data_IF_231837331760
#
_entry.id   IF_231837331760
#
_cell.length_a   1.000
_cell.length_b   1.000
_cell.length_c   1.000
_cell.angle_alpha   90.00
_cell.angle_beta   90.00
_cell.angle_gamma   90.00
#
_symmetry.space_group_name_H-M   'P 1'
#
loop_
_entity.id
_entity.type
_entity.pdbx_description
1 polymer ?
#
# COMPACT_ATOMS: atom_id res chain seq x y z
N UNK A 1 -1.24 11.52 20.91
CA UNK A 1 -1.22 10.85 19.77
C UNK A 1 -0.37 10.06 19.46
N UNK A 2 -0.06 8.83 19.21
CA UNK A 2 0.75 8.42 18.12
C UNK A 2 0.54 8.58 17.29
N UNK A 3 1.75 8.98 16.08
CA UNK A 3 1.94 9.36 14.99
C UNK A 3 1.58 8.20 14.26
N UNK A 4 1.17 7.77 13.00
CA UNK A 4 0.60 6.85 12.16
C UNK A 4 2.16 6.69 11.79
N UNK A 5 2.82 5.05 12.50
CA UNK A 5 3.34 4.46 12.17
C UNK A 5 3.83 3.70 10.81
N UNK A 6 5.30 4.03 10.55
CA UNK A 6 6.00 3.07 9.50
C UNK A 6 6.28 3.47 8.15
N UNK A 7 5.51 4.63 7.44
CA UNK A 7 5.47 5.38 6.07
C UNK A 7 6.69 6.09 6.53
N UNK A 8 7.47 6.76 7.45
CA UNK A 8 8.31 7.67 8.06
C UNK A 8 9.45 6.46 7.88
N UNK A 9 9.56 5.34 8.20
CA UNK A 9 10.67 4.29 8.56
C UNK A 9 10.83 4.15 7.23
N UNK A 10 10.05 3.71 5.86
CA UNK A 10 10.14 3.41 4.49
C UNK A 10 10.74 4.67 3.79
N UNK A 11 10.86 6.14 4.27
CA UNK A 11 10.76 7.40 4.10
C UNK A 11 12.48 7.17 4.59
N UNK A 12 12.93 6.80 5.25
CA UNK A 12 14.08 7.38 6.29
C UNK A 12 15.07 6.16 5.24
N UNK A 13 14.69 4.85 5.04
CA UNK A 13 14.99 3.71 4.17
C UNK A 13 15.54 4.01 3.21
N UNK A 14 14.79 4.37 2.39
CA UNK A 14 14.73 5.17 0.87
C UNK A 14 16.21 6.22 1.17
N UNK A 15 15.66 7.12 2.02
CA UNK A 15 16.83 7.96 2.02
C UNK A 15 18.23 7.61 2.40
N UNK A 16 18.54 6.73 2.85
CA UNK A 16 19.80 5.73 3.17
C UNK A 16 20.09 5.26 2.34
N UNK A 17 19.42 4.58 1.21
CA UNK A 17 19.73 3.93 0.07
C UNK A 17 19.47 4.34 -0.98
N UNK A 18 19.52 6.28 -1.26
CA UNK A 18 19.69 6.89 -2.24
C UNK A 18 21.16 7.29 -2.39
N UNK A 19 21.91 6.61 -2.02
CA UNK A 19 23.44 6.56 -2.59
C UNK A 19 23.49 6.52 -4.05
N UNK A 20 23.46 7.36 -5.21
CA UNK A 20 23.19 7.09 -6.39
C UNK A 20 24.33 6.13 -6.69
N UNK A 21 23.50 4.92 -7.55
CA UNK A 21 24.81 4.02 -8.35
C UNK A 21 25.74 4.72 -8.72
N UNK A 22 27.24 4.36 -8.14
CA UNK A 22 28.02 4.90 -9.18
C UNK A 22 27.98 4.51 -10.38
N UNK A 23 28.11 5.49 -11.63
CA UNK A 23 28.26 4.42 -13.12
C UNK A 23 29.18 3.18 -13.47
N UNK A 24 28.74 2.11 -13.06
CA UNK A 24 29.56 1.39 -12.99
C UNK A 24 30.00 1.06 -14.74
N UNK A 25 31.19 1.17 -14.58
CA UNK A 25 31.94 0.76 -16.07
C UNK A 25 31.77 -0.67 -16.58
N UNK A 26 30.93 -1.37 -16.92
CA UNK A 26 30.83 -2.77 -17.65
C UNK A 26 32.25 -2.70 -18.69
N UNK A 27 33.05 -3.61 -18.50
CA UNK A 27 33.78 -4.52 -19.71
C UNK A 27 32.49 -4.54 -21.35
N UNK A 28 33.13 -4.70 -22.41
CA UNK A 28 32.37 -4.90 -23.36
C UNK A 28 31.75 -6.53 -23.07
N UNK A 29 30.75 -6.50 -22.82
CA UNK A 29 29.48 -7.48 -22.49
C UNK A 29 29.76 -8.58 -24.12
N UNK A 30 29.55 -9.84 -23.89
CA UNK A 30 29.93 -10.43 -25.07
C UNK A 30 27.96 -10.50 -25.87
N UNK A 31 27.72 -10.59 -24.78
CA UNK A 31 25.74 -10.03 -25.45
C UNK A 31 25.89 -8.63 -24.77
N UNK A 32 25.40 -8.13 -26.27
CA UNK A 32 25.05 -6.39 -25.78
C UNK A 32 23.44 -6.37 -25.06
N UNK A 33 22.32 -6.88 -25.58
CA UNK A 33 21.18 -7.14 -24.74
C UNK A 33 21.47 -7.85 -23.44
N UNK A 34 21.95 -8.70 -23.13
CA UNK A 34 22.52 -8.64 -21.77
C UNK A 34 22.23 -7.86 -20.68
N UNK A 35 23.82 -6.92 -21.14
CA UNK A 35 24.23 -5.16 -20.63
C UNK A 35 22.83 -4.61 -21.13
N UNK A 36 21.90 -4.59 -22.18
CA UNK A 36 21.10 -3.39 -21.95
C UNK A 36 20.13 -4.07 -21.19
N UNK A 37 19.51 -4.87 -20.60
CA UNK A 37 18.95 -5.42 -19.97
C UNK A 37 19.16 -4.82 -18.40
N UNK A 38 20.22 -5.69 -18.34
CA UNK A 38 20.51 -5.02 -16.92
C UNK A 38 20.89 -3.17 -16.87
N UNK A 39 20.89 -2.28 -17.53
CA UNK A 39 20.64 -1.34 -17.85
C UNK A 39 18.97 -0.44 -17.53
N UNK A 40 18.20 -1.64 -18.35
CA UNK A 40 16.69 -1.01 -18.14
C UNK A 40 16.83 -1.83 -16.65
N UNK A 41 16.83 -2.73 -15.82
CA UNK A 41 16.84 -2.79 -14.23
C UNK A 41 17.02 -1.70 -13.33
N UNK A 42 18.59 -1.32 -14.08
CA UNK A 42 18.68 -0.05 -13.01
C UNK A 42 17.35 1.36 -13.15
N UNK A 43 17.04 1.76 -14.57
CA UNK A 43 16.14 2.41 -14.45
C UNK A 43 14.89 2.24 -13.88
N UNK A 44 14.43 1.17 -14.10
CA UNK A 44 12.99 0.50 -13.50
C UNK A 44 13.34 0.96 -11.71
N UNK A 45 14.72 0.24 -11.16
CA UNK A 45 14.57 0.60 -9.79
C UNK A 45 14.90 1.73 -8.86
N UNK A 46 15.46 2.64 -9.83
CA UNK A 46 15.25 4.02 -9.45
C UNK A 46 13.57 4.42 -10.00
N UNK A 47 13.06 4.37 -10.92
CA UNK A 47 12.26 4.91 -11.07
C UNK A 47 11.15 4.23 -9.92
N UNK A 48 11.13 2.50 -9.38
CA UNK A 48 10.35 2.42 -8.27
C UNK A 48 10.60 3.00 -7.22
N UNK A 49 11.96 3.20 -6.36
CA UNK A 49 12.11 4.31 -5.25
C UNK A 49 11.63 5.72 -5.90
N UNK A 50 11.79 6.28 -6.64
CA UNK A 50 11.30 7.72 -7.05
C UNK A 50 9.86 7.58 -6.94
N UNK A 51 8.74 6.68 -7.32
CA UNK A 51 7.22 6.40 -6.98
C UNK A 51 6.75 6.08 -5.52
N UNK A 52 7.90 5.53 -4.66
CA UNK A 52 7.64 5.32 -3.63
C UNK A 52 7.97 6.59 -2.90
N UNK A 53 8.70 7.32 -2.65
CA UNK A 53 9.06 8.64 -2.56
C UNK A 53 7.87 9.30 -2.69
N UNK A 54 7.93 9.66 -3.67
CA UNK A 54 6.22 10.74 -4.26
C UNK A 54 5.11 10.02 -3.54
N UNK A 55 4.75 8.87 -4.06
CA UNK A 55 3.73 8.30 -2.72
C UNK A 55 3.99 8.82 -1.43
N UNK A 56 4.60 8.40 -0.47
CA UNK A 56 4.61 8.22 0.50
C UNK A 56 4.56 9.90 1.01
N UNK A 57 5.44 11.38 0.02
CA UNK A 57 5.33 12.32 0.53
C UNK A 57 4.11 12.76 -0.10
N UNK A 58 3.27 12.60 -0.77
CA UNK A 58 1.83 12.74 -1.02
C UNK A 58 0.96 12.45 -0.12
N UNK A 59 1.36 11.13 0.48
CA UNK A 59 0.42 10.63 1.67
C UNK A 59 0.58 12.07 3.16
N UNK A 60 1.88 11.94 3.43
CA UNK A 60 2.61 12.68 4.48
C UNK A 60 2.13 14.33 4.19
N UNK A 61 2.41 14.88 3.07
CA UNK A 61 1.66 16.14 2.91
C UNK A 61 0.22 16.55 3.23
N UNK A 62 -0.72 15.47 3.10
CA UNK A 62 -2.48 15.52 3.09
C UNK A 62 -2.58 15.02 4.59
N UNK A 63 -1.93 14.25 5.75
CA UNK A 63 -2.09 14.26 6.80
C UNK A 63 -1.49 15.46 7.28
N UNK A 64 -0.78 16.24 7.22
CA UNK A 64 0.11 17.49 7.46
C UNK A 64 -1.41 18.58 7.38
N UNK A 65 -1.69 18.74 6.39
CA UNK A 65 -2.69 19.61 6.08
C UNK A 65 -3.83 19.33 6.62
N UNK A 66 -3.97 18.05 6.80
CA UNK A 66 -5.44 17.72 8.03
C UNK A 66 -5.27 17.99 8.84
N UNK A 67 -4.03 17.94 9.58
CA UNK A 67 -3.79 18.35 11.17
C UNK A 67 -3.77 19.89 11.30
N UNK A 68 -3.26 20.65 10.02
CA UNK A 68 -2.72 22.02 10.31
C UNK A 68 -4.25 23.03 9.87
N UNK A 69 -5.07 22.24 8.98
CA UNK A 69 -6.62 23.21 8.89
C UNK A 69 -7.67 23.23 9.64
N UNK A 70 -7.12 22.10 11.16
CA UNK A 70 -8.57 22.10 12.13
C UNK A 70 -9.35 22.26 11.75
N UNK A 71 -10.09 20.86 10.81
CA UNK A 71 -11.24 20.47 10.50
C UNK A 71 -12.19 21.64 9.88
N UNK A 72 -11.81 21.70 8.51
CA UNK A 72 -12.51 23.14 8.29
C UNK A 72 -14.22 21.99 8.22
N UNK A 73 -15.04 22.54 8.64
CA UNK A 73 -16.60 22.10 8.31
C UNK A 73 -16.93 22.37 6.57
N UNK A 74 -16.74 20.89 6.57
CA UNK A 74 -17.77 20.99 5.34
C UNK A 74 -19.22 21.12 5.37
N UNK A 75 -19.56 22.30 4.90
CA UNK A 75 -21.07 22.27 4.53
C UNK A 75 -21.67 21.39 4.09
N UNK A 76 -22.60 20.83 4.81
CA UNK A 76 -23.48 19.01 4.19
C UNK A 76 -24.12 19.68 2.98
N UNK A 77 -24.58 20.57 2.46
CA UNK A 77 -25.13 20.62 0.86
C UNK A 77 -23.74 20.79 -0.11
N UNK A 78 -22.58 20.46 0.21
CA UNK A 78 -21.55 20.18 -0.90
C UNK A 78 -21.21 18.40 -1.12
N UNK A 79 -21.59 17.95 -2.33
CA UNK A 79 -21.09 16.73 -2.67
C UNK A 79 -19.37 16.56 -2.18
N UNK A 80 -18.85 15.47 -1.82
CA UNK A 80 -18.20 14.76 -1.44
C UNK A 80 -16.65 15.60 -2.19
N UNK A 81 -16.01 16.31 -1.89
CA UNK A 81 -14.80 16.96 -2.35
C UNK A 81 -13.29 16.07 -2.12
N UNK A 82 -13.26 15.21 -3.13
CA UNK A 82 -12.36 14.58 -3.09
C UNK A 82 -10.60 15.46 -2.85
N UNK A 83 -10.15 14.89 -2.09
CA UNK A 83 -9.10 16.34 -1.03
C UNK A 83 -7.71 15.88 -2.25
N UNK A 84 -6.67 16.80 -1.91
CA UNK A 84 -5.85 17.19 -3.17
C UNK A 84 -4.77 15.97 -2.65
N UNK A 85 -4.35 15.61 -1.43
CA UNK A 85 -4.10 14.08 -1.66
C UNK A 85 -4.70 12.96 -2.42
N UNK A 86 -5.47 12.75 -2.27
CA UNK A 86 -6.22 11.94 -3.61
C UNK A 86 -6.16 11.97 -5.10
N UNK A 87 -6.12 13.22 -5.46
CA UNK A 87 -6.06 13.67 -6.71
C UNK A 87 -4.62 13.33 -7.33
N UNK A 88 -3.58 13.64 -6.10
CA UNK A 88 -2.51 14.16 -6.57
C UNK A 88 -2.11 12.26 -6.32
N UNK A 89 -2.60 11.33 -5.74
CA UNK A 89 -2.31 9.82 -5.74
C UNK A 89 -2.79 9.67 -7.76
N UNK A 90 -4.06 10.10 -7.58
CA UNK A 90 -4.85 9.24 -8.93
C UNK A 90 -4.16 10.24 -9.86
N UNK A 91 -3.56 11.03 -9.79
CA UNK A 91 -2.25 11.73 -11.56
C UNK A 91 -1.05 10.66 -10.89
N UNK A 92 -0.30 10.55 -9.75
CA UNK A 92 0.44 9.41 -9.64
C UNK A 92 0.52 7.71 -10.13
N UNK A 93 -0.96 7.55 -9.80
CA UNK A 93 -1.23 6.19 -10.87
C UNK A 93 -1.39 6.32 -12.30
N UNK A 94 -2.09 7.55 -12.58
CA UNK A 94 -2.31 7.50 -14.39
C UNK A 94 -1.23 7.98 -14.79
N UNK A 95 0.21 8.74 -13.93
CA UNK A 95 1.58 8.43 -14.93
C UNK A 95 2.25 7.13 -14.24
N UNK A 96 2.01 6.54 -13.54
CA UNK A 96 2.87 5.29 -12.76
C UNK A 96 2.74 4.12 -13.97
N UNK A 97 1.58 3.55 -14.20
CA UNK A 97 0.91 2.45 -14.78
C UNK A 97 1.32 2.38 -16.42
N UNK A 98 1.18 3.49 -17.07
CA UNK A 98 1.98 4.04 -18.44
C UNK A 98 3.53 3.21 -18.58
N UNK A 99 4.29 3.90 -17.24
CA UNK A 99 5.36 3.52 -17.67
C UNK A 99 6.31 2.43 -17.04
N UNK A 100 5.12 1.60 -16.15
CA UNK A 100 5.43 0.02 -15.81
C UNK A 100 5.23 -0.78 -17.05
N UNK A 101 3.98 -0.55 -17.82
CA UNK A 101 4.01 -1.38 -19.12
C UNK A 101 4.66 -1.27 -19.97
N UNK A 102 5.27 0.07 -20.33
CA UNK A 102 6.71 0.78 -20.98
C UNK A 102 7.59 -0.34 -20.56
N UNK A 103 7.96 -0.36 -19.61
CA UNK A 103 9.11 -1.25 -18.98
C UNK A 103 8.82 -2.41 -18.83
N UNK A 104 7.60 -3.46 -18.86
CA UNK A 104 7.41 -4.77 -19.13
C UNK A 104 7.50 -5.42 -20.91
N UNK A 105 6.75 -3.80 -21.53
CA UNK A 105 7.31 -3.98 -23.48
C UNK A 105 9.07 -4.54 -23.67
N UNK A 106 9.29 -3.58 -22.99
CA UNK A 106 10.98 -2.87 -23.46
C UNK A 106 11.79 -4.51 -22.79
N UNK A 107 11.57 -5.26 -21.50
CA UNK A 107 11.96 -6.50 -21.11
C UNK A 107 11.41 -7.76 -21.63
N UNK A 108 10.57 -7.80 -21.88
CA UNK A 108 9.84 -8.74 -23.18
C UNK A 108 10.78 -8.34 -24.43
N UNK A 109 10.62 -7.38 -24.98
CA UNK A 109 11.85 -6.92 -26.51
C UNK A 109 13.04 -7.60 -26.28
N UNK A 110 13.61 -7.06 -25.06
CA UNK A 110 15.29 -7.18 -24.68
C UNK A 110 15.35 -8.95 -24.06
N UNK A 111 14.57 -9.58 -23.41
CA UNK A 111 14.90 -11.04 -23.41
C UNK A 111 14.29 -11.92 -24.73
N UNK A 112 13.54 -11.48 -25.57
CA UNK A 112 13.54 -12.20 -27.18
C UNK A 112 14.76 -11.99 -27.64
N UNK A 113 15.97 -11.12 -27.40
CA UNK A 113 16.80 -10.92 -28.14
C UNK A 113 18.36 -11.45 -27.55
N UNK A 114 17.93 -11.44 -26.33
CA UNK A 114 19.27 -11.73 -25.35
C UNK A 114 19.39 -13.32 -25.10
N UNK A 115 21.01 -14.02 -25.76
CA UNK A 115 21.19 -15.21 -25.85
C UNK A 115 21.63 -15.70 -24.07
N UNK A 116 21.24 -16.96 -23.71
CA UNK A 116 21.67 -17.21 -22.76
C UNK A 116 21.93 -18.81 -22.53
N UNK A 117 23.45 -18.78 -22.80
CA UNK A 117 24.16 -19.89 -22.94
C UNK A 117 25.73 -20.13 -22.67
N UNK A 118 25.92 -18.72 -22.59
CA UNK A 118 27.45 -18.11 -22.22
C UNK A 118 27.81 -18.64 -20.60
N UNK A 119 27.04 -18.68 -19.69
CA UNK A 119 27.00 -18.84 -18.14
C UNK A 119 28.15 -17.65 -17.73
N UNK A 120 28.71 -16.86 -18.40
CA UNK A 120 29.38 -15.10 -17.78
C UNK A 120 28.53 -14.40 -16.79
N UNK A 121 29.42 -13.55 -16.49
CA UNK A 121 28.64 -12.68 -15.22
C UNK A 121 27.10 -11.81 -15.74
N UNK A 122 27.08 -11.57 -17.15
CA UNK A 122 26.14 -10.45 -17.71
C UNK A 122 24.98 -11.37 -18.00
N UNK A 123 25.38 -12.35 -17.76
CA UNK A 123 23.88 -13.62 -18.15
C UNK A 123 23.08 -13.88 -16.92
N UNK A 124 24.36 -14.01 -15.65
CA UNK A 124 23.69 -13.99 -14.58
C UNK A 124 22.91 -13.14 -14.03
N UNK A 125 23.19 -11.96 -13.82
CA UNK A 125 22.99 -10.63 -13.84
C UNK A 125 21.48 -10.32 -14.68
N UNK A 126 21.39 -10.44 -16.00
CA UNK A 126 20.61 -10.29 -16.78
C UNK A 126 19.34 -11.44 -16.37
N UNK A 127 19.32 -12.38 -15.79
CA UNK A 127 18.27 -13.39 -15.40
C UNK A 127 17.81 -12.77 -14.05
N UNK A 128 18.84 -12.26 -13.05
CA UNK A 128 18.38 -11.34 -11.97
C UNK A 128 17.62 -10.36 -12.34
N UNK A 129 18.04 -9.52 -12.84
CA UNK A 129 17.54 -8.48 -13.63
C UNK A 129 15.84 -8.98 -13.98
N UNK A 130 16.19 -9.59 -15.20
CA UNK A 130 14.78 -10.05 -15.34
C UNK A 130 13.66 -10.54 -13.82
N UNK A 131 14.50 -11.56 -12.92
CA UNK A 131 13.39 -11.73 -12.32
C UNK A 131 13.11 -11.24 -11.58
N UNK A 132 13.68 -9.78 -11.06
CA UNK A 132 13.85 -8.27 -10.45
C UNK A 132 12.60 -7.68 -11.28
N UNK A 133 12.23 -8.09 -12.28
CA UNK A 133 11.22 -7.36 -13.04
C UNK A 133 9.91 -7.66 -12.65
N UNK A 134 10.03 -9.00 -12.81
CA UNK A 134 8.48 -9.62 -12.69
C UNK A 134 7.99 -9.61 -11.37
N UNK A 135 8.96 -9.73 -10.59
CA UNK A 135 8.86 -9.48 -8.69
C UNK A 135 8.28 -7.75 -8.31
N UNK A 136 9.05 -6.94 -8.82
CA UNK A 136 8.74 -5.45 -8.64
C UNK A 136 7.71 -4.95 -9.00
N UNK A 137 7.77 -5.00 -10.21
CA UNK A 137 7.03 -4.17 -11.52
C UNK A 137 5.18 -4.75 -11.00
N UNK A 138 4.68 -5.70 -10.18
CA UNK A 138 3.47 -6.16 -9.62
C UNK A 138 2.96 -5.46 -8.85
N UNK A 139 3.95 -5.78 -7.61
CA UNK A 139 4.09 -4.81 -6.29
C UNK A 139 4.48 -3.07 -6.26
N UNK A 140 4.62 -2.70 -6.70
CA UNK A 140 5.04 -1.67 -7.30
C UNK A 140 3.10 -0.62 -7.97
N UNK A 141 2.92 -1.51 -8.53
CA UNK A 141 1.28 -1.37 -9.09
C UNK A 141 0.66 -1.24 -7.44
N UNK A 142 0.64 -2.51 -6.65
CA UNK A 142 0.04 -2.55 -5.43
C UNK A 142 -0.06 -1.46 -4.51
N UNK A 143 1.51 -1.20 -4.48
CA UNK A 143 1.86 -0.31 -3.51
C UNK A 143 1.09 1.15 -3.74
N UNK A 144 1.14 1.81 -5.07
CA UNK A 144 0.42 3.04 -5.34
C UNK A 144 -0.78 2.74 -5.50
N UNK A 145 -1.47 1.74 -5.59
CA UNK A 145 -2.76 1.69 -5.90
C UNK A 145 -3.19 1.55 -3.86
N UNK A 146 -2.82 1.00 -3.62
CA UNK A 146 -2.77 0.96 -1.49
C UNK A 146 -2.48 2.29 -0.95
N UNK A 147 -1.83 3.46 -1.03
CA UNK A 147 -1.38 4.71 -1.24
C UNK A 147 -2.61 5.56 -1.13
N UNK A 148 -3.61 4.91 -2.34
CA UNK A 148 -5.15 5.80 -2.78
C UNK A 148 -5.78 5.81 -1.76
N UNK A 149 -5.81 4.04 -1.60
CA UNK A 149 -6.87 3.52 -0.67
C UNK A 149 -6.46 3.84 0.99
N UNK A 150 -5.28 4.38 1.27
CA UNK A 150 -5.03 5.13 2.58
C UNK A 150 -5.55 6.41 2.21
N UNK A 151 -5.59 7.02 1.59
CA UNK A 151 -5.81 8.38 1.64
C UNK A 151 -7.53 8.37 2.12
N UNK A 152 -8.11 7.77 1.11
CA UNK A 152 -9.57 7.16 0.95
C UNK A 152 -10.29 6.90 2.23
N UNK A 153 -9.37 6.42 3.05
CA UNK A 153 -9.63 5.36 4.34
C UNK A 153 -9.97 6.87 5.63
N UNK A 154 -8.89 7.78 5.52
CA UNK A 154 -8.21 8.70 6.39
C UNK A 154 -9.16 9.48 6.13
N UNK A 155 -9.58 10.09 5.11
CA UNK A 155 -10.75 10.98 4.58
C UNK A 155 -11.96 10.90 4.63
N UNK A 156 -12.22 9.54 4.65
CA UNK A 156 -13.92 9.22 5.00
C UNK A 156 -13.45 9.28 6.52
N UNK A 157 -12.48 8.76 7.37
CA UNK A 157 -12.96 9.12 8.98
C UNK A 157 -12.84 10.08 9.02
N UNK A 158 -12.10 11.19 8.43
CA UNK A 158 -12.32 12.69 8.79
C UNK A 158 -13.83 13.51 8.69
N UNK A 159 -14.60 12.81 7.17
CA UNK A 159 -15.79 13.15 7.23
C UNK A 159 -16.59 12.84 8.21
N UNK A 160 -16.43 11.43 8.83
CA UNK A 160 -17.36 10.90 9.90
C UNK A 160 -17.21 11.32 10.94
N UNK A 161 -15.81 11.76 11.50
CA UNK A 161 -15.40 12.32 12.59
C UNK A 161 -15.85 13.90 12.40
N UNK A 162 -16.15 14.36 11.44
CA UNK A 162 -17.01 15.85 11.76
C UNK A 162 -18.43 16.08 11.54
N UNK A 163 -18.57 14.89 11.28
CA UNK A 163 -20.34 15.06 10.91
C UNK A 163 -20.74 14.41 12.72
N UNK A 164 -20.18 13.56 13.43
CA UNK A 164 -20.42 13.50 14.77
C UNK A 164 -20.04 14.88 15.25
N UNK A 165 -18.90 15.59 15.34
CA UNK A 165 -18.57 16.92 15.79
C UNK A 165 -19.89 17.87 16.09
N UNK A 166 -20.34 17.86 14.49
CA UNK A 166 -21.51 18.55 14.37
C UNK A 166 -22.70 18.02 14.96
N UNK A 167 -22.84 16.93 15.21
CA UNK A 167 -24.32 16.05 15.64
C UNK A 167 -23.80 16.15 17.60
N UNK A 168 -22.77 17.06 17.62
CA UNK A 168 -22.37 16.86 19.13
C UNK A 168 -22.48 18.35 19.56
N UNK A 169 -22.80 19.22 18.57
CA UNK A 169 -22.27 20.78 19.01
C UNK A 169 -23.92 21.69 18.87
N UNK A 170 -24.55 21.11 17.57
CA UNK A 170 -25.36 21.65 17.24
C UNK A 170 -26.50 21.75 18.63
N UNK A 171 -27.37 22.45 19.15
CA UNK A 171 -28.97 22.20 19.91
C UNK A 171 -29.80 21.51 19.51
N UNK A 172 -29.84 22.15 18.09
CA UNK A 172 -31.20 21.56 16.90
C UNK A 172 -30.74 19.35 16.74
N UNK A 173 -30.20 19.22 17.96
CA UNK A 173 -29.82 18.09 17.69
C UNK A 173 -29.83 16.70 18.90
N UNK A 174 -29.74 17.82 19.65
CA UNK A 174 -29.63 17.13 21.48
C UNK A 174 -30.53 16.25 21.86
N UNK A 175 -31.93 16.28 21.10
CA UNK A 175 -32.47 14.75 21.28
C UNK A 175 -32.39 13.66 20.77
N UNK A 176 -31.59 13.71 19.44
CA UNK A 176 -31.05 12.63 18.84
C UNK A 176 -30.11 11.92 19.40
N UNK A 177 -30.71 10.82 19.71
CA UNK A 177 -30.17 9.54 20.54
C UNK A 177 -29.11 8.97 19.56
N UNK A 178 -28.30 8.27 19.81
CA UNK A 178 -28.17 6.50 18.62
C UNK A 178 -28.55 6.02 18.27
N UNK A 179 -30.12 5.76 18.91
CA UNK A 179 -31.12 5.21 18.18
C UNK A 179 -31.80 5.86 17.07
N UNK A 180 -31.78 7.27 17.52
CA UNK A 180 -32.48 8.15 15.76
C UNK A 180 -31.47 8.53 14.90
N UNK A 181 -30.22 7.44 15.06
CA UNK A 181 -29.74 6.96 14.02
C UNK A 181 -29.33 5.70 13.99
N UNK A 182 -30.02 4.66 13.92
CA UNK A 182 -29.67 3.69 13.56
C UNK A 182 -29.32 3.57 12.32
N UNK A 183 -28.96 3.71 11.23
CA UNK A 183 -28.63 3.53 10.09
C UNK A 183 -26.93 4.53 9.85
N UNK A 184 -26.36 5.14 10.74
CA UNK A 184 -24.96 5.60 10.78
C UNK A 184 -24.01 4.30 10.18
N UNK A 185 -24.54 3.71 9.27
CA UNK A 185 -23.52 3.14 8.63
C UNK A 185 -23.15 4.53 7.59
N UNK A 186 -22.60 5.40 8.23
CA UNK A 186 -22.04 6.55 7.71
C UNK A 186 -21.39 6.10 6.54
N UNK A 187 -21.77 6.38 4.96
CA UNK A 187 -21.11 5.92 4.20
C UNK A 187 -19.90 5.97 3.66
N UNK A 188 -18.94 7.07 4.23
CA UNK A 188 -17.49 7.24 4.63
C UNK A 188 -17.30 5.61 5.73
N UNK A 189 -17.93 5.24 6.64
CA UNK A 189 -17.52 4.18 7.51
C UNK A 189 -17.66 2.83 7.04
N UNK A 190 -18.57 2.91 6.16
CA UNK A 190 -18.41 1.73 4.84
C UNK A 190 -17.63 1.57 4.15
N UNK A 191 -17.07 2.63 3.65
CA UNK A 191 -15.87 2.85 2.69
C UNK A 191 -14.73 2.70 3.19
N UNK A 192 -14.44 2.96 4.58
CA UNK A 192 -13.79 2.79 5.76
C UNK A 192 -13.38 0.84 5.60
N UNK A 193 -14.60 0.71 6.34
CA UNK A 193 -14.51 -1.15 6.20
C UNK A 193 -14.07 -1.82 5.20
N UNK A 194 -15.02 -1.45 4.23
CA UNK A 194 -14.45 -2.10 2.71
C UNK A 194 -12.84 -1.93 2.15
N UNK A 195 -12.65 -0.64 2.14
CA UNK A 195 -10.90 -0.76 1.97
C UNK A 195 -10.43 -1.24 2.99
N UNK A 196 -10.27 -1.02 3.96
CA UNK A 196 -9.08 -1.70 5.08
C UNK A 196 -9.45 -3.40 4.74
N UNK A 197 -10.44 -3.60 4.74
CA UNK A 197 -10.85 -5.06 4.30
C UNK A 197 -10.49 -5.52 3.26
N UNK A 198 -10.55 -5.06 2.25
CA UNK A 198 -9.54 -5.59 0.96
C UNK A 198 -8.15 -4.97 0.47
N UNK A 199 -7.91 -4.35 1.32
CA UNK A 199 -6.30 -3.67 1.26
C UNK A 199 -5.84 -4.87 2.40
N UNK A 200 -6.65 -5.56 3.16
CA UNK A 200 -5.74 -6.60 3.75
C UNK A 200 -5.93 -7.55 3.26
N UNK A 201 -6.88 -8.10 2.86
CA UNK A 201 -6.81 -9.60 1.90
C UNK A 201 -6.28 -9.34 0.30
N UNK A 202 -5.89 -7.95 -0.04
CA UNK A 202 -4.60 -7.95 -1.43
C UNK A 202 -3.68 -7.97 -1.16
N UNK A 203 -2.61 -7.55 -0.39
CA UNK A 203 -1.81 -7.00 0.21
C UNK A 203 -1.27 -8.37 1.21
N UNK A 204 -2.40 -8.69 2.14
CA UNK A 204 -1.90 -9.93 3.08
C UNK A 204 -1.42 -10.55 2.11
N UNK A 205 -2.50 -11.76 1.31
CA UNK A 205 -2.74 -12.63 0.67
C UNK A 205 -1.62 -12.72 -0.12
N UNK A 206 -0.85 -11.17 -0.75
CA UNK A 206 0.84 -11.69 -1.88
C UNK A 206 1.64 -11.62 -1.03
N UNK A 207 1.29 -10.76 0.60
CA UNK A 207 2.67 -10.87 1.38
C UNK A 207 3.07 -12.75 1.90
N UNK A 208 1.71 -13.05 2.36
CA UNK A 208 2.00 -14.44 2.51
C UNK A 208 2.21 -15.52 1.47
N UNK A 209 1.83 -15.61 0.20
CA UNK A 209 1.79 -16.51 -0.85
C UNK A 209 3.92 -15.62 -1.34
N UNK A 210 3.88 -15.15 -0.77
CA UNK A 210 5.52 -14.53 -1.14
C UNK A 210 6.67 -15.09 -0.13
N UNK A 211 6.27 -15.12 1.24
CA UNK A 211 7.02 -15.49 2.27
C UNK A 211 6.73 -16.13 3.14
N UNK A 212 5.50 -17.02 3.32
CA UNK A 212 5.10 -18.49 3.84
C UNK A 212 4.88 -19.64 2.97
N UNK A 213 6.13 -20.49 3.07
CA UNK A 213 5.92 -21.57 2.47
C UNK A 213 4.64 -22.70 2.90
N UNK A 214 4.00 -23.02 2.34
CA UNK A 214 2.56 -23.98 2.21
C UNK A 214 1.93 -23.23 2.32
N UNK A 215 1.58 -21.76 2.13
CA UNK A 215 -0.03 -21.01 2.58
C UNK A 215 0.05 -20.25 1.04
N UNK A 216 -0.69 -20.71 -0.13
CA UNK A 216 -1.16 -20.42 -0.80
C UNK A 216 -2.64 -19.58 -1.13
N UNK A 217 -3.03 -18.34 -1.31
CA UNK A 217 -3.96 -17.67 -1.25
C UNK A 217 -4.35 -17.50 -2.50
N UNK A 218 -6.09 -17.57 -3.06
CA UNK A 218 -6.52 -16.70 -3.89
C UNK A 218 -6.68 -16.11 -3.96
N UNK A 219 -6.31 -14.40 -4.16
CA UNK A 219 -7.22 -13.11 -3.91
C UNK A 219 -8.56 -13.18 -3.94
N UNK A 220 -9.41 -13.61 -5.14
CA UNK A 220 -11.14 -13.30 -5.03
C UNK A 220 -11.51 -14.54 -4.44
N UNK A 221 -10.83 -15.64 -3.55
CA UNK A 221 -11.65 -16.32 -2.91
C UNK A 221 -11.16 -16.24 -1.32
N UNK A 222 -10.32 -15.96 -0.73
CA UNK A 222 -9.72 -15.21 0.72
C UNK A 222 -10.27 -14.54 1.21
N UNK A 223 -11.18 -15.40 2.16
CA UNK A 223 -11.56 -14.33 3.37
C UNK A 223 -10.38 -13.05 4.10
N UNK A 224 -10.73 -11.63 4.17
CA UNK A 224 -10.27 -11.23 5.41
C UNK A 224 -9.74 -11.69 6.59
N UNK A 225 -10.62 -12.81 7.01
CA UNK A 225 -10.41 -13.02 8.34
C UNK A 225 -9.39 -14.57 8.52
N UNK A 226 -9.00 -15.28 7.36
CA UNK A 226 -8.45 -16.33 7.46
C UNK A 226 -6.83 -15.66 7.25
N UNK A 227 -6.96 -14.49 5.93
CA UNK A 227 -6.09 -13.98 5.93
C UNK A 227 -5.21 -13.35 7.38
N UNK A 228 -5.96 -12.75 8.06
CA UNK A 228 -5.59 -12.09 9.58
C UNK A 228 -5.02 -13.25 10.55
N UNK A 229 -6.09 -14.46 10.55
CA UNK A 229 -5.11 -15.42 11.03
C UNK A 229 -3.68 -16.07 10.53
N UNK A 230 -3.81 -16.31 9.28
CA UNK A 230 -2.41 -16.40 8.58
C UNK A 230 -0.92 -15.52 8.99
N UNK A 231 -1.42 -14.32 8.82
CA UNK A 231 -0.35 -13.25 9.34
C UNK A 231 -0.25 -13.30 10.91
N UNK A 232 -1.22 -13.62 12.01
CA UNK A 232 -1.03 -13.65 13.65
C UNK A 232 -0.18 -15.11 13.40
N UNK A 233 -0.20 -15.97 13.17
CA UNK A 233 0.35 -17.16 13.10
C UNK A 233 2.17 -16.81 12.06
N UNK A 234 2.61 -16.21 10.87
CA UNK A 234 3.51 -16.22 10.39
C UNK A 234 4.05 -15.15 10.53
N UNK A 235 3.46 -13.66 10.59
CA UNK A 235 4.31 -12.36 10.62
C UNK A 235 4.66 -12.48 12.34
N UNK A 236 6.27 -12.07 12.33
CA UNK A 236 7.07 -11.68 13.07
C UNK A 236 6.85 -10.74 14.22
N UNK A 237 6.35 -10.03 13.62
CA UNK A 237 6.06 -8.48 14.02
C UNK A 237 4.27 -8.39 14.49
N UNK A 238 3.66 -9.49 14.22
CA UNK A 238 2.01 -9.85 14.29
C UNK A 238 1.66 -8.84 15.57
N UNK A 239 2.11 -8.80 16.84
CA UNK A 239 2.35 -8.63 18.22
C UNK A 239 2.29 -7.26 18.22
N UNK A 240 2.59 -6.27 17.15
CA UNK A 240 2.68 -5.26 16.99
C UNK A 240 1.51 -4.06 16.99
N UNK A 241 0.47 -5.52 16.49
CA UNK A 241 -1.17 -5.24 15.98
C UNK A 241 -2.05 -5.77 17.02
N UNK A 242 -3.10 -5.35 17.49
CA UNK A 242 -4.05 -6.00 18.08
C UNK A 242 -4.96 -6.61 16.96
N UNK A 243 -4.65 -7.55 16.61
CA UNK A 243 -5.31 -8.71 15.27
C UNK A 243 -6.95 -8.65 16.00
N UNK A 244 -6.69 -9.16 17.41
CA UNK A 244 -8.31 -9.20 17.78
C UNK A 244 -9.40 -8.02 17.10
N UNK A 245 -8.88 -6.98 17.58
CA UNK A 245 -9.55 -5.84 17.39
C UNK A 245 -9.93 -5.51 15.70
N UNK A 246 -8.68 -5.67 14.98
CA UNK A 246 -8.54 -5.82 13.58
C UNK A 246 -9.99 -6.96 13.18
N UNK A 247 -9.88 -7.86 13.46
CA UNK A 247 -10.80 -9.00 13.49
C UNK A 247 -12.32 -8.69 13.77
N UNK A 248 -12.28 -8.23 15.00
CA UNK A 248 -13.92 -7.43 16.00
C UNK A 248 -14.38 -6.60 14.91
N UNK A 249 -13.53 -5.29 14.64
CA UNK A 249 -13.85 -4.07 13.63
C UNK A 249 -13.99 -4.12 12.50
N UNK A 250 -13.18 -4.86 11.78
CA UNK A 250 -12.61 -4.68 9.94
C UNK A 250 -14.07 -5.96 9.76
N UNK A 251 -13.62 -7.33 10.44
CA UNK A 251 -14.16 -8.32 9.73
C UNK A 251 -15.52 -8.59 10.14
N UNK A 252 -15.55 -8.83 11.18
CA UNK A 252 -17.26 -8.64 11.78
C UNK A 252 -18.24 -7.74 10.96
N UNK A 253 -17.46 -6.58 11.49
CA UNK A 253 -18.04 -5.27 10.60
C UNK A 253 -18.51 -5.73 8.94
N UNK A 254 -17.42 -6.24 8.50
CA UNK A 254 -17.52 -6.16 6.74
C UNK A 254 -18.93 -7.34 6.61
N UNK A 255 -18.45 -8.23 7.34
CA UNK A 255 -19.62 -9.46 7.71
C UNK A 255 -21.24 -9.04 7.65
N UNK A 256 -21.20 -8.35 8.84
CA UNK A 256 -22.62 -7.64 8.71
C UNK A 256 -23.09 -7.00 8.14
N UNK A 257 -21.82 -5.97 7.27
CA UNK A 257 -22.34 -4.66 6.18
C UNK A 257 -22.54 -5.63 4.75
N UNK A 258 -22.24 -6.54 4.50
CA UNK A 258 -22.32 -7.95 3.40
C UNK A 258 -23.80 -8.49 3.70
N UNK A 259 -24.40 -8.64 4.94
CA UNK A 259 -25.64 -9.22 5.27
C UNK A 259 -26.46 -8.17 5.41
N UNK A 260 -26.12 -6.50 5.71
CA UNK A 260 -26.74 -6.05 5.73
C UNK A 260 -27.57 -5.09 4.35
N UNK A 261 -26.92 -5.25 3.59
CA UNK A 261 -27.23 -5.36 2.01
C UNK A 261 -29.14 -6.69 1.64
N UNK A 262 -28.47 -7.57 2.44
CA UNK A 262 -29.92 -8.13 2.59
C UNK A 262 -30.60 -8.12 3.72
N UNK A 263 -30.57 -8.08 5.00
CA UNK A 263 -31.26 -7.77 6.16
C UNK A 263 -30.75 -6.91 7.71
N UNK A 264 -31.23 -5.77 7.85
CA UNK A 264 -31.43 -4.93 8.88
C UNK A 264 -30.42 -5.68 10.04
N UNK A 265 -29.06 -5.34 9.92
CA UNK A 265 -27.98 -5.45 11.25
C UNK A 265 -28.09 -3.98 12.11
N UNK A 266 -27.34 -4.57 13.20
CA UNK A 266 -26.30 -3.61 13.74
C UNK A 266 -25.65 -3.03 13.26
N UNK A 267 -24.73 -1.89 12.98
CA UNK A 267 -23.76 -0.99 12.59
C UNK A 267 -22.98 -0.49 13.50
N UNK A 268 -21.65 0.36 13.52
CA UNK A 268 -20.64 0.57 14.52
C UNK A 268 -21.89 2.24 14.49
N UNK A 269 -21.75 2.06 16.21
CA UNK A 269 -22.74 3.45 16.78
C UNK A 269 -21.47 4.28 16.97
N UNK A 270 -22.00 5.49 17.32
CA UNK A 270 -21.71 6.49 17.87
C UNK A 270 -20.36 6.36 19.00
N UNK A 271 -20.55 6.04 19.68
CA UNK A 271 -20.29 5.73 21.24
C UNK A 271 -18.53 4.56 21.04
N UNK A 272 -18.69 3.76 19.71
CA UNK A 272 -17.84 3.03 19.27
C UNK A 272 -17.05 3.70 18.34
N UNK A 273 -17.12 4.73 18.08
CA UNK A 273 -16.39 5.43 16.87
C UNK A 273 -14.82 5.34 17.08
N UNK A 274 -14.55 5.94 18.27
CA UNK A 274 -12.89 6.10 18.61
C UNK A 274 -12.43 4.05 18.74
N UNK A 275 -12.75 3.65 19.24
CA UNK A 275 -12.56 1.91 19.44
C UNK A 275 -12.30 1.54 18.04
N UNK A 276 -13.04 1.72 16.49
CA UNK A 276 -13.49 1.48 15.26
C UNK A 276 -11.74 2.23 14.63
N UNK A 277 -11.92 3.35 15.08
CA UNK A 277 -10.98 4.54 14.31
C UNK A 277 -9.53 3.62 14.45
N UNK A 278 -9.12 3.08 15.75
CA UNK A 278 -8.15 2.53 16.87
C UNK A 278 -7.74 1.54 15.67
N UNK A 279 -8.95 0.52 15.39
CA UNK A 279 -8.64 -0.38 15.00
C UNK A 279 -8.38 -0.22 13.33
N UNK A 280 -8.90 0.57 12.36
CA UNK A 280 -8.58 0.56 11.01
C UNK A 280 -7.49 1.58 10.98
N UNK A 281 -7.03 2.24 12.22
CA UNK A 281 -5.48 2.48 11.74
C UNK A 281 -4.34 1.51 12.36
N UNK A 282 -4.44 0.86 12.81
CA UNK A 282 -3.65 -0.48 13.20
C UNK A 282 -3.55 -1.04 11.77
N UNK A 283 -5.10 -1.49 11.45
CA UNK A 283 -5.15 -2.60 9.96
C UNK A 283 -4.30 -1.21 8.43
N UNK A 284 -4.21 0.09 8.76
CA UNK A 284 -3.69 0.77 7.84
C UNK A 284 -1.78 0.34 8.34
N UNK A 285 -1.95 0.44 8.96
CA UNK A 285 -0.54 0.37 9.88
C UNK A 285 0.38 -1.34 9.44
N UNK A 286 -0.85 -1.88 9.58
CA UNK A 286 -0.39 -3.54 9.09
C UNK A 286 -0.18 -3.44 7.79
N UNK A 287 -1.20 -3.20 6.98
CA UNK A 287 -0.80 -2.95 5.18
C UNK A 287 0.43 -2.20 4.98
N UNK A 288 0.56 -1.21 5.41
CA UNK A 288 1.30 -0.22 5.38
C UNK A 288 3.06 -0.81 5.28
N UNK A 289 3.04 -1.49 6.45
CA UNK A 289 4.62 -2.36 6.67
C UNK A 289 4.44 -3.80 6.11
N UNK A 290 3.39 -4.42 5.53
CA UNK A 290 3.60 -5.70 4.85
C UNK A 290 3.79 -5.26 3.13
N UNK A 291 3.04 -4.01 2.93
CA UNK A 291 3.73 -3.46 1.97
C UNK A 291 4.88 -2.93 1.28
N UNK A 292 5.73 -2.77 2.58
CA UNK A 292 6.97 -2.26 2.71
C UNK A 292 8.37 -3.43 2.46
N UNK A 293 7.65 -4.54 3.57
CA UNK A 293 7.81 -5.74 2.94
C UNK A 293 7.87 -6.38 2.01
N UNK A 294 7.14 -6.44 0.92
CA UNK A 294 6.87 -6.73 -0.21
C UNK A 294 8.04 -5.55 -1.30
N UNK A 295 8.03 -4.35 -0.68
CA UNK A 295 8.70 -3.67 -1.91
C UNK A 295 10.04 -3.61 -1.78
N UNK A 296 10.63 -3.54 -0.47
CA UNK A 296 11.72 -2.85 0.05
C UNK A 296 13.19 -4.00 -0.54
N UNK A 297 12.67 -5.10 0.02
CA UNK A 297 14.02 -6.44 -0.49
C UNK A 297 13.93 -6.76 -1.64
N UNK A 298 13.34 -6.65 -2.21
CA UNK A 298 13.62 -6.77 -3.82
C UNK A 298 14.62 -5.91 -4.35
N UNK A 299 14.36 -4.31 -4.22
CA UNK A 299 15.14 -3.39 -4.39
C UNK A 299 16.27 -3.30 -4.17
N UNK A 300 16.67 -3.41 -2.45
CA UNK A 300 17.68 -3.80 -1.99
C UNK A 300 19.05 -5.13 -2.71
N UNK A 301 18.06 -6.13 -2.61
CA UNK A 301 18.75 -7.51 -2.97
C UNK A 301 19.57 -7.45 -4.97
N UNK A 302 18.42 -6.53 -5.66
CA UNK A 302 19.13 -6.36 -7.23
C UNK A 302 20.56 -5.16 -6.89
N UNK A 303 20.14 -4.17 -5.67
CA UNK A 303 21.11 -2.88 -5.88
C UNK A 303 22.49 -3.94 -5.27
N UNK A 304 22.23 -4.99 -4.55
CA UNK A 304 23.41 -5.78 -4.19
C UNK A 304 23.79 -6.17 -4.95
N UNK A 305 23.71 -7.02 -5.95
CA UNK A 305 24.09 -7.85 -6.93
C UNK A 305 24.56 -7.30 -7.51
N UNK A 306 23.91 -5.78 -8.17
CA UNK A 306 25.11 -4.75 -8.72
C UNK A 306 26.17 -3.96 -8.64
N UNK A 307 26.34 -4.42 -7.25
CA UNK A 307 27.04 -3.88 -6.24
C UNK A 307 28.83 -4.82 -6.65
N UNK A 308 28.33 -6.16 -6.46
CA UNK A 308 28.88 -7.25 -6.55
C UNK A 308 29.95 -7.22 -7.84
N UNK A 309 28.60 -7.24 -8.96
CA UNK A 309 29.89 -7.25 -10.54
C UNK A 309 30.89 -5.87 -10.69
N UNK A 310 30.19 -4.80 -9.95
CA UNK A 310 31.04 -3.52 -9.68
C UNK A 310 32.61 -3.63 -9.04
N UNK A 311 32.73 -5.15 -8.19
CA UNK A 311 34.27 -5.32 -7.43
C UNK A 311 34.71 -6.80 -8.27
N UNK A 312 34.55 -6.97 -9.23
CA UNK A 312 35.02 -8.44 -10.30
C UNK A 312 35.79 -7.11 -11.48
N UNK A 313 35.47 -6.06 -11.38
CA UNK A 313 35.56 -5.84 -12.81
C UNK A 313 36.63 -4.52 -12.43
N UNK A 314 37.17 -4.62 -11.39
CA UNK A 314 38.51 -3.68 -10.73
C UNK A 314 39.85 -4.46 -10.80
#
# INVERSE_FOLDING_TARGET
MRDFGDVATVKILLEQHSEVPRKIRFEPAQDPWQAATIREGQKLCKFVQAVISEAVDNYYQQIQKDHSNGARAIDIRHPVRLSGGIRNAIRLLETVEPILDQFEESFEILNSKAEFSQNDIYEELAKDTLNFQDTIIPRIRLYVHAQLWFLWVVESFNHAARFHGLMKRDNDFEELTSNSFPYISHPPLIVVIIACSTMIEEVGARWLNAYVDGVHHKIDETSVGCIIGDIEAHYAQSDTYNLGEIKRWIVDTRNEISHYVTRRGDTVKLDELEEFKMAVTQGIELVASLLSDLVLPPIEEFQNDLSRVSNYTQ
#
